data_IF_922704728790
#
_entry.id   IF_922704728790
#
_cell.length_a   1.000
_cell.length_b   1.000
_cell.length_c   1.000
_cell.angle_alpha   90.00
_cell.angle_beta   90.00
_cell.angle_gamma   90.00
#
_symmetry.space_group_name_H-M   'P 1'
#
loop_
_entity.id
_entity.type
_entity.pdbx_description
1 polymer ?
#
# COMPACT_ATOMS: atom_id res chain seq x y z
N UNK A 1 10.04 -4.73 15.97
CA UNK A 1 11.05 -3.82 15.50
C UNK A 1 10.96 -3.14 14.34
N UNK A 2 10.00 -1.51 13.85
CA UNK A 2 9.88 -1.14 12.90
C UNK A 2 11.22 -1.18 12.15
N UNK A 3 10.50 -1.89 10.70
CA UNK A 3 11.69 -1.25 9.37
C UNK A 3 12.39 0.18 9.49
N UNK A 4 13.54 0.63 9.79
CA UNK A 4 14.01 1.64 9.22
C UNK A 4 13.48 2.33 8.14
N UNK A 5 13.49 1.78 6.93
CA UNK A 5 12.90 2.45 5.80
C UNK A 5 11.31 2.31 5.74
N UNK A 6 10.65 1.82 6.92
CA UNK A 6 9.22 2.39 6.91
C UNK A 6 8.86 2.69 8.36
N UNK A 7 9.01 3.91 8.68
CA UNK A 7 9.04 4.79 9.99
C UNK A 7 7.01 4.40 10.36
N UNK A 8 6.96 4.16 11.64
CA UNK A 8 5.43 4.57 11.85
C UNK A 8 4.45 3.30 11.74
N UNK A 9 5.22 2.25 11.00
CA UNK A 9 4.08 0.80 10.77
C UNK A 9 4.92 -0.38 10.61
N UNK A 10 4.42 -1.28 10.72
CA UNK A 10 5.97 -2.85 10.86
C UNK A 10 5.03 -3.25 9.62
N UNK A 11 5.96 -3.73 8.83
CA UNK A 11 5.78 -4.62 7.61
C UNK A 11 5.82 -6.28 7.90
N UNK A 12 5.20 -7.10 7.87
CA UNK A 12 4.91 -8.21 8.28
C UNK A 12 4.68 -9.23 7.09
N UNK A 13 6.20 -10.03 6.57
CA UNK A 13 5.88 -10.41 5.16
C UNK A 13 5.59 -12.20 5.95
N UNK A 14 4.45 -12.86 4.91
CA UNK A 14 3.66 -13.60 5.17
C UNK A 14 3.95 -14.81 3.87
N UNK A 15 3.48 -15.91 4.30
CA UNK A 15 2.92 -16.67 3.04
C UNK A 15 1.14 -17.42 2.40
N UNK A 16 0.79 -16.49 3.67
CA UNK A 16 -0.91 -16.73 3.24
C UNK A 16 -1.38 -15.60 2.22
N UNK A 17 -0.78 -14.58 1.92
CA UNK A 17 -1.09 -13.73 0.62
C UNK A 17 -0.40 -14.43 -0.20
N UNK A 18 -0.94 -13.99 -1.88
CA UNK A 18 -0.66 -14.56 -2.97
C UNK A 18 0.27 -13.69 -3.40
N UNK A 19 1.51 -14.38 -4.22
CA UNK A 19 2.81 -13.73 -4.71
C UNK A 19 2.03 -12.35 -5.52
N UNK A 20 2.77 -10.85 -4.98
CA UNK A 20 2.15 -9.93 -5.43
C UNK A 20 1.00 -9.18 -4.53
N UNK A 21 0.77 -9.70 -3.82
CA UNK A 21 -0.64 -8.99 -2.89
C UNK A 21 0.13 -8.33 -1.88
N UNK A 22 -0.77 -7.31 -1.16
CA UNK A 22 -0.09 -6.45 0.10
C UNK A 22 -1.85 -5.72 0.16
N UNK A 23 -1.59 -5.74 1.85
CA UNK A 23 -2.64 -5.63 2.38
C UNK A 23 -2.04 -4.37 3.68
N UNK A 24 -2.83 -3.44 3.86
CA UNK A 24 -2.13 -1.95 4.47
C UNK A 24 -3.51 -2.21 5.56
N UNK A 25 -2.79 -2.46 6.97
CA UNK A 25 -4.04 -2.42 8.29
C UNK A 25 -3.26 -1.39 9.13
N UNK A 26 -3.63 -0.23 8.98
CA UNK A 26 -2.75 0.69 10.31
C UNK A 26 -4.30 0.79 11.01
N UNK A 27 -3.59 1.13 12.37
CA UNK A 27 -2.40 1.08 12.75
C UNK A 27 -1.58 -0.18 13.09
N UNK A 28 -2.14 -1.13 12.95
CA UNK A 28 -1.66 -2.82 13.54
C UNK A 28 -0.52 -3.37 12.04
N UNK A 29 -0.41 -2.88 11.19
CA UNK A 29 1.01 -2.99 10.20
C UNK A 29 0.28 -3.29 8.83
N UNK A 30 1.17 -3.85 7.75
CA UNK A 30 0.99 -3.61 6.79
C UNK A 30 1.33 -5.17 6.15
N UNK A 31 0.78 -5.71 5.71
CA UNK A 31 1.17 -7.32 5.74
C UNK A 31 1.10 -7.31 4.06
N UNK A 32 1.80 -8.42 3.56
CA UNK A 32 2.63 -8.40 1.92
C UNK A 32 3.49 -9.88 2.03
N UNK A 33 2.98 -10.35 0.95
CA UNK A 33 3.54 -11.54 0.18
C UNK A 33 4.91 -11.94 0.82
N UNK A 34 5.72 -12.99 1.51
CA UNK A 34 7.25 -12.91 2.02
C UNK A 34 7.59 -13.13 0.34
N UNK A 35 8.88 -12.26 0.45
CA UNK A 35 9.77 -12.00 -0.96
C UNK A 35 8.83 -10.98 -1.26
N UNK A 36 7.96 -9.92 -1.47
CA UNK A 36 7.30 -9.28 -2.01
C UNK A 36 8.52 -7.99 -2.48
N UNK A 37 8.25 -7.41 -3.41
CA UNK A 37 9.36 -6.44 -3.77
C UNK A 37 9.50 -5.03 -3.33
N UNK A 38 10.22 -4.50 -2.96
CA UNK A 38 10.28 -3.11 -2.37
C UNK A 38 9.24 -2.24 -2.45
N UNK A 39 8.87 -1.83 -4.38
CA UNK A 39 7.96 -0.97 -4.91
C UNK A 39 6.95 -1.78 -4.21
N UNK A 40 6.15 -2.81 -3.93
CA UNK A 40 5.06 -3.49 -3.18
C UNK A 40 5.33 -2.48 -1.94
N UNK A 41 6.01 -2.77 -1.40
CA UNK A 41 5.93 -2.20 0.22
C UNK A 41 5.91 -0.79 0.47
N UNK A 42 6.77 -0.39 -0.64
CA UNK A 42 6.34 1.29 -0.77
C UNK A 42 5.10 1.66 -1.46
N UNK A 43 4.30 1.36 -1.96
CA UNK A 43 3.03 1.20 -2.47
C UNK A 43 1.58 1.12 -1.19
N UNK A 44 2.30 -0.03 -0.18
CA UNK A 44 2.01 0.00 0.45
C UNK A 44 1.60 0.76 2.27
N UNK A 45 2.76 1.31 1.94
CA UNK A 45 3.02 2.44 2.70
C UNK A 45 2.53 3.89 2.72
N UNK A 46 2.60 3.91 1.03
CA UNK A 46 1.66 4.92 0.97
C UNK A 46 0.12 5.27 1.25
N UNK A 47 -0.87 3.49 1.17
CA UNK A 47 -1.87 3.88 2.12
C UNK A 47 -1.55 3.88 3.74
N UNK A 48 -0.36 4.04 4.18
CA UNK A 48 -0.06 3.97 5.95
C UNK A 48 -0.01 5.61 5.87
N UNK A 49 0.51 6.38 4.47
CA UNK A 49 0.39 7.82 4.80
C UNK A 49 -0.58 8.23 4.62
N UNK A 50 -1.38 7.50 3.46
CA UNK A 50 -3.08 8.21 3.69
C UNK A 50 -3.95 8.13 5.05
N UNK A 51 -3.42 7.34 5.71
CA UNK A 51 -4.15 6.82 6.99
C UNK A 51 -3.69 7.88 7.64
N UNK A 52 -2.76 8.32 7.76
CA UNK A 52 -1.69 9.64 8.53
C UNK A 52 -2.64 10.99 7.86
N UNK A 53 -3.04 11.15 7.07
CA UNK A 53 -3.71 12.43 6.65
C UNK A 53 -4.92 12.13 7.07
N UNK A 54 -6.10 11.17 6.28
CA UNK A 54 -7.25 10.82 6.31
C UNK A 54 -7.70 10.91 7.76
N UNK A 55 -6.96 10.25 8.85
CA UNK A 55 -7.88 9.41 10.05
C UNK A 55 -8.54 8.46 9.79
N UNK A 56 -8.12 7.78 11.13
CA UNK A 56 -9.06 6.33 11.09
C UNK A 56 -10.33 5.90 10.34
N UNK A 57 -11.54 6.74 10.90
CA UNK A 57 -12.82 6.25 10.02
C UNK A 57 -12.46 6.76 8.24
N UNK A 58 -12.15 7.52 8.26
CA UNK A 58 -11.60 8.30 6.73
C UNK A 58 -10.97 6.96 5.80
N UNK A 59 -10.51 6.48 6.44
CA UNK A 59 -9.40 5.51 5.57
C UNK A 59 -10.15 4.32 5.32
N UNK A 60 -11.25 4.02 6.64
CA UNK A 60 -11.42 2.72 6.38
C UNK A 60 -12.87 2.75 5.94
N UNK A 61 -13.54 4.00 5.85
CA UNK A 61 -14.66 4.00 5.09
C UNK A 61 -14.38 4.13 3.34
N UNK A 62 -13.28 5.26 3.02
CA UNK A 62 -13.22 5.44 1.47
C UNK A 62 -11.60 4.62 1.12
N UNK A 63 -11.07 3.94 1.42
CA UNK A 63 -9.73 3.34 1.36
C UNK A 63 -9.80 1.58 1.47
N UNK A 64 -10.68 1.22 3.17
CA UNK A 64 -10.42 0.18 3.16
C UNK A 64 -11.56 -0.90 2.50
N UNK A 65 -12.91 -0.40 2.45
CA UNK A 65 -13.86 -0.89 1.70
C UNK A 65 -13.66 -0.99 0.41
N UNK A 66 -13.34 0.08 -0.20
CA UNK A 66 -13.11 -0.20 -1.41
C UNK A 66 -11.97 -0.95 -1.61
N UNK A 67 -10.44 -1.05 -1.24
CA UNK A 67 -9.83 -1.67 -1.42
C UNK A 67 -9.88 -3.66 -1.41
N UNK A 68 -10.58 -4.00 -0.13
CA UNK A 68 -11.04 -4.76 0.38
C UNK A 68 -12.45 -5.56 -0.72
N UNK A 69 -13.35 -4.87 -1.07
CA UNK A 69 -14.44 -5.08 -2.14
C UNK A 69 -13.89 -5.39 -3.91
N UNK A 70 -13.10 -4.05 -3.90
CA UNK A 70 -12.32 -4.26 -5.50
C UNK A 70 -11.69 -5.17 -5.46
N UNK A 71 -10.45 -6.07 -4.46
CA UNK A 71 -9.68 -7.27 -4.36
C UNK A 71 -10.58 -8.60 -4.28
N UNK A 72 -11.56 -8.41 -3.76
CA UNK A 72 -12.89 -9.48 -3.74
C UNK A 72 -13.86 -9.69 -5.00
N UNK A 73 -13.72 -8.75 -5.72
CA UNK A 73 -14.85 -8.49 -7.06
C UNK A 73 -14.39 -8.63 -8.12
N UNK A 74 -13.39 -7.51 -8.49
CA UNK A 74 -13.04 -6.77 -9.53
C UNK A 74 -11.35 -6.42 -9.47
N UNK A 75 -10.56 -7.63 -9.37
CA UNK A 75 -9.13 -7.18 -9.37
C UNK A 75 -8.33 -6.49 -10.34
N UNK A 76 -9.12 -6.81 -11.63
CA UNK A 76 -8.13 -5.97 -13.09
C UNK A 76 -8.83 -4.49 -13.06
N UNK A 77 -9.31 -3.51 -11.77
CA UNK A 77 -9.55 -2.25 -12.21
C UNK A 77 -9.37 -1.42 -11.16
N UNK A 78 -8.84 -2.52 -9.95
CA UNK A 78 -8.14 -1.90 -8.55
C UNK A 78 -7.30 -0.91 -8.56
N UNK A 79 -5.81 -1.33 -9.56
CA UNK A 79 -4.73 -0.72 -9.60
C UNK A 79 -5.40 0.54 -10.45
N UNK A 80 -6.22 0.94 -10.74
CA UNK A 80 -6.73 2.78 -11.59
C UNK A 80 -7.77 3.01 -11.01
N UNK A 81 -7.93 3.06 -9.47
CA UNK A 81 -8.68 3.68 -8.42
C UNK A 81 -8.07 4.86 -8.34
N UNK A 82 -8.50 6.21 -8.13
CA UNK A 82 -7.93 7.43 -7.37
C UNK A 82 -6.90 7.12 -6.43
N UNK A 83 -7.77 6.12 -5.37
CA UNK A 83 -6.97 6.02 -4.17
C UNK A 83 -5.86 4.90 -4.09
N UNK A 84 -5.49 3.94 -5.20
CA UNK A 84 -4.50 3.65 -5.18
C UNK A 84 -3.23 4.26 -6.48
N UNK A 85 -3.74 5.25 -6.91
CA UNK A 85 -2.98 6.49 -7.36
C UNK A 85 -2.02 7.36 -6.69
N UNK A 86 -3.19 7.97 -5.28
CA UNK A 86 -2.83 9.09 -4.37
C UNK A 86 -2.11 8.24 -3.68
N UNK A 87 -1.95 7.04 -3.18
CA UNK A 87 -1.27 5.91 -2.24
C UNK A 87 0.45 6.14 -3.06
N UNK A 88 0.24 5.32 -4.54
CA UNK A 88 1.99 5.89 -4.72
C UNK A 88 2.17 7.14 -5.02
N UNK A 89 1.74 8.05 -5.14
CA UNK A 89 1.93 9.63 -5.37
C UNK A 89 2.54 9.92 -4.17
N UNK A 90 2.12 9.43 -3.04
CA UNK A 90 2.44 9.30 -1.48
C UNK A 90 3.74 8.56 -1.48
N UNK A 91 4.20 7.61 -1.53
CA UNK A 91 5.35 6.54 -1.52
C UNK A 91 6.07 7.21 -2.84
N UNK A 92 5.91 8.05 -3.58
CA UNK A 92 7.24 8.88 -4.38
C UNK A 92 7.34 9.94 -3.59
N UNK A 93 6.51 10.59 -2.92
CA UNK A 93 7.03 11.88 -2.32
C UNK A 93 7.79 11.77 -0.91
N UNK A 94 7.40 10.79 -0.65
CA UNK A 94 8.00 10.13 0.40
C UNK A 94 9.49 9.75 0.54
N UNK A 95 9.89 9.12 -0.55
CA UNK A 95 10.69 7.84 -0.92
C UNK A 95 11.78 8.42 -1.51
N UNK A 96 10.92 9.68 -2.46
CA UNK A 96 11.91 10.13 -3.54
C UNK A 96 11.82 9.35 -4.76
N UNK A 97 11.87 10.35 -5.94
CA UNK A 97 11.50 9.43 -7.68
C UNK A 97 12.73 8.79 -7.95
N UNK A 98 13.87 8.12 -7.30
CA UNK A 98 14.48 6.95 -7.56
C UNK A 98 14.38 5.99 -7.17
N UNK A 99 12.51 5.70 -6.42
CA UNK A 99 12.29 4.89 -5.51
C UNK A 99 11.62 3.97 -6.42
N UNK A 100 11.68 2.59 -6.19
CA UNK A 100 11.33 1.19 -6.90
C UNK A 100 9.62 1.71 -7.09
N UNK A 101 9.10 2.12 -6.26
CA UNK A 101 7.21 2.22 -6.70
C UNK A 101 7.27 3.70 -7.90
N UNK A 102 8.58 4.43 -7.88
CA UNK A 102 8.14 5.37 -8.98
C UNK A 102 8.22 5.15 -10.39
N UNK A 103 9.17 3.60 -10.54
CA UNK A 103 9.32 3.20 -11.52
C UNK A 103 8.22 1.87 -12.04
N UNK A 104 7.53 1.14 -11.21
CA UNK A 104 6.90 0.46 -11.14
C UNK A 104 5.45 0.30 -12.03
N UNK A 105 5.80 -0.53 -12.59
CA UNK A 105 4.80 -0.48 -14.10
C UNK A 105 3.19 -1.15 -13.93
N UNK A 106 3.40 -1.54 -12.95
CA UNK A 106 2.09 -1.79 -12.33
C UNK A 106 1.19 -0.45 -11.66
N UNK A 107 1.68 0.44 -11.16
CA UNK A 107 1.99 1.89 -10.59
C UNK A 107 2.09 2.83 -11.23
N UNK A 108 1.26 2.94 -12.38
CA UNK A 108 1.80 4.92 -12.49
C UNK A 108 1.90 5.63 -11.99
N UNK A 109 1.87 6.79 -12.08
CA UNK A 109 2.09 8.35 -11.43
C UNK A 109 0.81 8.72 -11.94
#
# INVERSE_FOLDING_TARGET
>A
MTDKNFPGITIIETRWLKKGMGICIPPFGILVYKGASHALKQHEYGHFLQYNQMGFFNFYLKVGFPSLCSAAFYPRNHHNLKVEKDANRRAVDFFGMDAPVANARFWPR
#
